data_IF_441602985020
#
_entry.id   IF_441602985020
#
_cell.length_a   1.000
_cell.length_b   1.000
_cell.length_c   1.000
_cell.angle_alpha   90.00
_cell.angle_beta   90.00
_cell.angle_gamma   90.00
#
_symmetry.space_group_name_H-M   'P 1'
#
loop_
_entity.id
_entity.type
_entity.pdbx_description
1 polymer ?
#
# COMPACT_ATOMS: atom_id res chain seq x y z
N UNK A 1 22.83 -18.30 18.64
CA UNK A 1 22.38 -18.00 17.18
C UNK A 1 21.50 -19.33 16.61
N UNK A 2 20.18 -18.34 16.94
CA UNK A 2 19.07 -19.60 16.32
C UNK A 2 18.88 -19.93 14.91
N UNK A 3 19.13 -21.03 13.99
CA UNK A 3 19.36 -21.33 12.75
C UNK A 3 18.32 -20.82 12.05
N UNK A 4 18.20 -19.97 11.00
CA UNK A 4 17.68 -19.73 9.77
C UNK A 4 16.01 -19.98 9.43
N UNK A 5 16.03 -21.72 9.90
CA UNK A 5 14.83 -22.28 9.47
C UNK A 5 13.71 -22.23 10.61
N UNK A 6 14.40 -22.12 11.78
CA UNK A 6 13.70 -22.23 13.53
C UNK A 6 12.98 -20.53 13.40
N UNK A 7 13.43 -19.36 12.35
CA UNK A 7 12.53 -18.38 12.77
C UNK A 7 11.61 -17.91 11.73
N UNK A 8 11.74 -18.84 10.62
CA UNK A 8 10.52 -18.36 9.57
C UNK A 8 9.87 -19.60 10.06
N UNK A 9 9.82 -20.49 10.47
CA UNK A 9 8.98 -21.60 10.85
C UNK A 9 8.22 -20.91 12.18
N UNK A 10 9.23 -20.23 12.69
CA UNK A 10 7.96 -19.41 13.87
C UNK A 10 7.21 -18.62 13.42
N UNK A 11 7.47 -17.93 12.47
CA UNK A 11 6.81 -16.43 11.50
C UNK A 11 5.88 -17.29 11.12
N UNK A 12 5.83 -18.66 10.08
CA UNK A 12 4.58 -18.68 9.98
C UNK A 12 3.73 -19.34 10.57
N UNK A 13 4.11 -20.06 11.64
CA UNK A 13 3.11 -20.93 13.10
C UNK A 13 2.45 -19.66 13.77
N UNK A 14 3.19 -18.11 13.83
CA UNK A 14 2.49 -16.94 13.82
C UNK A 14 1.07 -16.36 13.29
N UNK A 15 1.50 -16.28 11.93
CA UNK A 15 0.68 -16.49 10.35
C UNK A 15 -0.52 -17.07 10.69
N UNK A 16 -0.41 -18.68 11.44
CA UNK A 16 -1.80 -19.49 11.70
C UNK A 16 -2.73 -18.94 13.00
N UNK A 17 -1.83 -18.71 13.67
CA UNK A 17 -2.17 -18.21 14.72
C UNK A 17 -3.02 -16.77 14.67
N UNK A 18 -2.49 -15.58 14.06
CA UNK A 18 -2.64 -14.35 13.42
C UNK A 18 -4.33 -14.14 13.87
N UNK A 19 -4.80 -13.42 14.90
CA UNK A 19 -7.07 -13.02 14.75
C UNK A 19 -6.76 -11.82 13.61
N UNK A 20 -6.01 -11.10 12.76
CA UNK A 20 -6.10 -10.36 11.94
C UNK A 20 -5.12 -10.65 10.62
N UNK A 21 -5.98 -11.19 9.65
CA UNK A 21 -4.69 -11.12 8.23
C UNK A 21 -5.58 -10.14 7.43
N UNK A 22 -4.58 -9.05 6.34
CA UNK A 22 -5.02 -9.11 5.16
C UNK A 22 -4.16 -9.73 4.27
N UNK A 23 -5.11 -9.85 2.81
CA UNK A 23 -4.54 -11.33 1.99
C UNK A 23 -4.67 -10.44 0.94
N UNK A 24 -3.62 -10.30 -0.25
CA UNK A 24 -3.77 -9.67 -1.42
C UNK A 24 -3.91 -10.58 -2.50
N UNK A 25 -4.80 -10.23 -3.76
CA UNK A 25 -4.86 -11.36 -4.67
C UNK A 25 -4.58 -10.29 -5.89
N UNK A 26 -3.61 -10.57 -6.87
CA UNK A 26 -3.75 -9.69 -8.03
C UNK A 26 -4.97 -10.34 -9.42
N UNK A 27 -4.96 -9.37 -10.10
CA UNK A 27 -5.82 -9.98 -11.56
C UNK A 27 -5.51 -11.05 -12.27
N UNK A 28 -4.31 -11.54 -12.11
CA UNK A 28 -3.49 -12.51 -13.07
C UNK A 28 -4.07 -14.10 -12.40
N UNK A 29 -3.86 -13.79 -11.12
CA UNK A 29 -4.75 -14.85 -10.29
C UNK A 29 -5.93 -15.30 -10.40
N UNK A 30 -6.50 -14.48 -10.63
CA UNK A 30 -8.11 -14.12 -10.54
C UNK A 30 -9.24 -14.35 -12.12
N UNK A 31 -8.09 -14.41 -12.87
CA UNK A 31 -8.76 -13.89 -14.13
C UNK A 31 -8.57 -15.37 -15.05
N UNK A 32 -8.95 -15.86 -16.34
CA UNK A 32 -8.85 -16.88 -16.74
C UNK A 32 -7.93 -16.24 -18.71
N UNK A 33 -7.29 -17.25 -19.28
CA UNK A 33 -6.22 -16.32 -20.65
C UNK A 33 -7.42 -15.99 -21.71
N UNK A 34 -8.16 -16.69 -21.44
CA UNK A 34 -9.90 -16.34 -22.19
C UNK A 34 -10.15 -14.58 -22.19
N UNK A 35 -9.94 -14.40 -21.00
CA UNK A 35 -10.99 -13.33 -20.29
C UNK A 35 -11.59 -13.68 -19.19
N UNK A 36 -12.21 -12.48 -18.01
CA UNK A 36 -13.23 -12.53 -17.69
C UNK A 36 -12.55 -13.38 -15.93
N UNK A 37 -13.45 -13.62 -15.27
CA UNK A 37 -13.13 -14.13 -14.08
C UNK A 37 -13.24 -15.68 -14.05
N UNK A 38 -12.39 -15.89 -13.45
CA UNK A 38 -12.13 -17.60 -13.40
C UNK A 38 -12.44 -18.26 -11.99
N UNK A 39 -13.90 -18.32 -11.86
CA UNK A 39 -14.36 -18.93 -10.66
C UNK A 39 -14.07 -19.97 -9.80
N UNK A 40 -13.16 -21.47 -10.53
CA UNK A 40 -12.74 -21.90 -9.85
C UNK A 40 -11.05 -21.79 -9.18
N UNK A 41 -10.57 -20.42 -9.23
CA UNK A 41 -9.29 -20.00 -8.71
C UNK A 41 -10.07 -19.07 -7.79
N UNK A 42 -11.37 -17.98 -8.14
CA UNK A 42 -12.29 -17.55 -7.24
C UNK A 42 -12.48 -18.23 -5.90
N UNK A 43 -13.25 -19.49 -5.99
CA UNK A 43 -13.61 -20.43 -5.30
C UNK A 43 -12.38 -20.57 -4.06
N UNK A 44 -11.35 -21.28 -4.75
CA UNK A 44 -10.39 -21.66 -3.92
C UNK A 44 -9.67 -20.98 -2.97
N UNK A 45 -9.46 -19.92 -3.59
CA UNK A 45 -9.23 -18.20 -2.55
C UNK A 45 -10.46 -18.61 -1.48
N UNK A 46 -11.66 -18.14 -1.77
CA UNK A 46 -12.51 -17.68 -0.85
C UNK A 46 -12.55 -19.01 0.04
N UNK A 47 -12.60 -20.35 -0.07
CA UNK A 47 -12.36 -21.21 0.79
C UNK A 47 -11.04 -21.08 1.77
N UNK A 48 -9.70 -20.76 1.22
CA UNK A 48 -8.87 -20.41 2.15
C UNK A 48 -9.22 -19.49 3.47
N UNK A 49 -10.12 -18.07 2.58
CA UNK A 49 -10.34 -17.32 3.59
C UNK A 49 -11.78 -17.45 4.66
N UNK A 50 -12.53 -17.99 3.76
CA UNK A 50 -13.76 -18.79 4.78
C UNK A 50 -13.50 -19.70 5.91
N UNK A 51 -12.32 -20.59 5.49
CA UNK A 51 -11.90 -21.32 6.93
C UNK A 51 -11.38 -20.38 7.90
N UNK A 52 -10.71 -19.25 7.44
CA UNK A 52 -10.35 -18.57 9.00
C UNK A 52 -11.16 -17.69 9.26
N UNK A 53 -12.45 -17.38 8.77
CA UNK A 53 -13.06 -16.79 9.24
C UNK A 53 -14.07 -17.13 10.12
N UNK A 54 -14.78 -18.51 9.67
CA UNK A 54 -15.43 -19.30 10.44
C UNK A 54 -14.67 -20.29 11.80
N UNK A 55 -13.35 -19.91 11.82
CA UNK A 55 -12.61 -20.15 12.67
C UNK A 55 -12.71 -18.85 13.71
N UNK A 56 -13.41 -17.86 13.60
CA UNK A 56 -13.94 -16.86 14.07
C UNK A 56 -12.58 -15.64 13.98
N UNK A 57 -11.46 -15.86 13.72
CA UNK A 57 -10.44 -15.20 13.38
C UNK A 57 -11.11 -14.09 11.88
N UNK A 58 -10.55 -12.90 12.08
CA UNK A 58 -10.21 -11.45 10.50
C UNK A 58 -10.01 -12.05 9.27
N UNK A 59 -10.85 -11.52 8.50
CA UNK A 59 -9.95 -11.80 6.97
C UNK A 59 -10.38 -9.91 6.37
N UNK A 60 -9.32 -9.61 5.58
CA UNK A 60 -9.67 -8.42 4.60
C UNK A 60 -8.94 -9.26 3.59
N UNK A 61 -9.62 -8.55 1.86
CA UNK A 61 -9.48 -9.64 1.23
C UNK A 61 -9.27 -7.84 0.15
N UNK A 62 -8.32 -7.48 -0.20
CA UNK A 62 -7.68 -6.61 -1.20
C UNK A 62 -7.38 -7.00 -2.33
N UNK A 63 -8.39 -7.00 -3.49
CA UNK A 63 -8.58 -7.55 -4.84
C UNK A 63 -7.97 -6.46 -6.03
N UNK A 64 -7.37 -7.43 -6.71
CA UNK A 64 -7.36 -6.85 -7.98
C UNK A 64 -8.63 -7.33 -9.01
N UNK A 65 -8.45 -6.61 -10.44
CA UNK A 65 -8.89 -7.40 -11.48
C UNK A 65 -10.26 -6.71 -12.02
N UNK A 66 -10.61 -5.74 -11.54
CA UNK A 66 -11.96 -5.15 -12.01
C UNK A 66 -11.70 -4.72 -13.60
N UNK A 67 -11.00 -4.08 -13.72
CA UNK A 67 -10.13 -3.48 -14.98
C UNK A 67 -10.36 -4.59 -16.17
N UNK A 68 -10.17 -6.24 -15.51
CA UNK A 68 -10.08 -6.85 -16.57
C UNK A 68 -11.12 -7.91 -16.39
N UNK A 69 -11.94 -7.58 -15.58
CA UNK A 69 -13.41 -7.85 -15.64
C UNK A 69 -14.60 -7.38 -16.33
N UNK A 70 -14.13 -6.10 -16.55
CA UNK A 70 -14.96 -5.19 -17.27
C UNK A 70 -14.35 -5.35 -18.83
N UNK A 71 -13.41 -5.76 -19.26
CA UNK A 71 -12.80 -5.68 -20.56
C UNK A 71 -13.87 -6.97 -21.78
N UNK A 72 -14.16 -7.62 -20.97
CA UNK A 72 -15.39 -7.94 -22.12
C UNK A 72 -16.66 -8.32 -22.40
N UNK A 73 -17.35 -7.62 -21.45
CA UNK A 73 -18.78 -7.28 -21.78
C UNK A 73 -18.69 -5.88 -22.52
N UNK A 74 -17.78 -4.91 -22.53
CA UNK A 74 -17.51 -3.73 -22.88
C UNK A 74 -16.49 -3.97 -24.59
N UNK A 75 -16.87 -5.61 -24.90
CA UNK A 75 -15.95 -5.88 -26.47
C UNK A 75 -14.77 -5.33 -26.39
N UNK A 76 -13.81 -5.21 -25.57
CA UNK A 76 -12.52 -4.43 -25.36
C UNK A 76 -11.74 -6.04 -25.33
N UNK A 77 -10.55 -6.21 -26.55
CA UNK A 77 -9.76 -7.03 -26.70
C UNK A 77 -8.43 -7.53 -26.27
N UNK A 78 -8.21 -5.98 -25.57
CA UNK A 78 -6.93 -5.73 -24.54
C UNK A 78 -7.23 -4.47 -23.84
N UNK A 79 -6.43 -4.70 -22.95
CA UNK A 79 -6.32 -3.73 -21.55
C UNK A 79 -6.09 -2.55 -22.17
N UNK A 80 -6.43 -1.22 -22.04
CA UNK A 80 -6.61 -0.08 -22.84
C UNK A 80 -5.50 0.85 -22.13
N UNK A 81 -5.00 1.74 -22.89
CA UNK A 81 -3.99 2.58 -22.66
C UNK A 81 -4.34 3.71 -21.98
N UNK A 82 -5.63 4.53 -22.78
CA UNK A 82 -5.90 5.77 -21.93
C UNK A 82 -7.09 5.57 -20.74
N UNK A 83 -6.85 6.45 -19.71
CA UNK A 83 -7.26 6.12 -18.62
C UNK A 83 -8.96 6.36 -18.76
N UNK A 84 -9.51 7.25 -19.11
CA UNK A 84 -10.71 7.20 -19.06
C UNK A 84 -11.67 5.68 -19.92
N UNK A 85 -10.79 4.89 -20.86
CA UNK A 85 -11.54 3.71 -20.98
C UNK A 85 -11.39 2.84 -19.92
N UNK A 86 -10.14 2.97 -19.07
CA UNK A 86 -9.60 2.29 -17.98
C UNK A 86 -11.03 1.86 -16.68
N UNK A 87 -11.01 3.47 -16.59
CA UNK A 87 -12.28 4.06 -15.66
C UNK A 87 -13.09 3.24 -15.21
N UNK A 88 -13.99 3.62 -16.85
CA UNK A 88 -15.03 3.01 -17.85
C UNK A 88 -15.30 0.94 -17.24
N UNK A 89 -13.68 0.85 -17.75
CA UNK A 89 -13.84 -0.60 -17.80
C UNK A 89 -13.54 -1.09 -16.27
N UNK A 90 -13.09 -0.18 -15.23
CA UNK A 90 -13.37 -0.90 -13.90
C UNK A 90 -14.36 -0.42 -13.29
N UNK A 91 -15.29 0.71 -14.04
CA UNK A 91 -16.41 0.75 -13.42
C UNK A 91 -17.24 -0.50 -13.13
N UNK A 92 -17.79 -1.09 -14.97
CA UNK A 92 -18.23 -2.12 -15.19
C UNK A 92 -17.51 -3.31 -14.56
N UNK A 93 -16.53 -3.41 -14.46
CA UNK A 93 -15.88 -5.08 -13.83
C UNK A 93 -15.61 -4.55 -12.55
N UNK A 94 -15.67 -3.67 -11.82
CA UNK A 94 -16.24 -3.74 -10.31
C UNK A 94 -17.63 -4.42 -9.80
N UNK A 95 -18.46 -4.03 -10.68
CA UNK A 95 -19.57 -4.60 -9.94
C UNK A 95 -19.75 -6.04 -10.28
N UNK A 96 -19.23 -6.75 -11.21
CA UNK A 96 -19.16 -8.15 -11.73
C UNK A 96 -18.20 -8.97 -11.02
N UNK A 97 -16.86 -8.16 -10.35
CA UNK A 97 -16.03 -9.02 -9.57
C UNK A 97 -16.74 -9.14 -8.22
N UNK A 98 -17.86 -7.88 -7.70
CA UNK A 98 -17.98 -7.90 -6.84
C UNK A 98 -19.05 -8.98 -6.68
N UNK A 99 -20.23 -9.61 -7.79
CA UNK A 99 -21.07 -10.32 -7.95
C UNK A 99 -20.46 -11.43 -7.51
N UNK A 100 -19.16 -12.10 -8.11
CA UNK A 100 -18.57 -13.39 -8.26
C UNK A 100 -18.40 -13.53 -6.70
N UNK A 101 -17.51 -12.79 -5.98
CA UNK A 101 -17.23 -12.52 -4.39
C UNK A 101 -18.30 -12.94 -3.71
N UNK A 102 -19.63 -12.04 -3.82
CA UNK A 102 -20.84 -11.87 -3.05
C UNK A 102 -21.24 -13.64 -2.89
N UNK A 103 -21.33 -13.54 -4.31
CA UNK A 103 -21.87 -15.40 -4.52
C UNK A 103 -20.93 -16.67 -3.67
N UNK A 104 -20.18 -16.26 -4.00
CA UNK A 104 -18.87 -17.72 -3.59
C UNK A 104 -18.52 -17.48 -1.89
N UNK A 105 -18.57 -16.07 -1.32
CA UNK A 105 -18.60 -16.23 0.09
C UNK A 105 -20.15 -16.61 0.83
N UNK A 106 -21.59 -16.22 0.07
CA UNK A 106 -22.84 -16.55 0.22
C UNK A 106 -22.63 -17.89 0.30
N UNK A 107 -22.25 -18.62 -0.54
CA UNK A 107 -22.32 -20.21 -0.61
C UNK A 107 -21.12 -21.17 0.78
N UNK A 108 -21.09 -20.27 1.73
CA UNK A 108 -19.77 -20.30 2.58
C UNK A 108 -20.40 -19.63 3.96
N UNK A 109 -21.74 -19.09 3.76
CA UNK A 109 -22.92 -18.27 4.69
C UNK A 109 -22.27 -17.36 5.24
N UNK A 110 -21.41 -16.66 4.40
CA UNK A 110 -20.82 -15.38 4.79
C UNK A 110 -20.88 -14.12 4.10
N UNK A 111 -20.93 -12.83 4.46
CA UNK A 111 -21.35 -11.86 4.07
C UNK A 111 -20.02 -10.93 3.89
N UNK A 112 -19.79 -10.19 2.78
CA UNK A 112 -19.44 -9.31 2.26
C UNK A 112 -19.69 -8.01 2.50
N UNK A 113 -18.28 -7.19 2.55
CA UNK A 113 -18.66 -6.07 1.92
C UNK A 113 -17.37 -4.77 1.51
N UNK A 114 -18.45 -3.95 0.44
CA UNK A 114 -17.25 -3.68 -0.96
C UNK A 114 -16.81 -2.41 0.35
N UNK A 115 -15.49 -2.13 0.03
CA UNK A 115 -14.82 -0.69 0.48
C UNK A 115 -13.94 -0.34 -0.68
N UNK A 116 -14.11 0.57 -1.29
CA UNK A 116 -12.55 1.55 -2.37
C UNK A 116 -12.33 2.48 -1.98
N UNK A 117 -11.44 2.60 -2.22
CA UNK A 117 -10.00 3.72 -1.85
C UNK A 117 -9.45 3.99 -2.32
N UNK A 118 -9.03 5.52 -2.55
CA UNK A 118 -8.08 6.28 -3.19
C UNK A 118 -7.08 6.39 -2.28
N UNK A 119 -5.47 6.47 -3.23
CA UNK A 119 -4.52 6.91 -2.72
C UNK A 119 -4.80 7.86 -1.21
N UNK A 120 -5.50 9.38 -1.78
CA UNK A 120 -6.00 10.76 -0.63
C UNK A 120 -6.91 9.88 0.25
N UNK A 121 -7.78 8.82 0.57
CA UNK A 121 -8.51 8.48 1.42
C UNK A 121 -7.27 7.90 2.27
N UNK A 122 -6.20 7.25 1.66
CA UNK A 122 -5.56 6.44 2.75
C UNK A 122 -4.26 7.92 3.80
N UNK A 123 -4.07 9.17 2.72
CA UNK A 123 -3.69 10.21 3.17
C UNK A 123 -4.10 11.30 4.19
N UNK A 124 -5.37 11.42 4.34
CA UNK A 124 -6.09 12.62 4.74
C UNK A 124 -6.71 12.20 5.70
N UNK A 125 -6.21 12.70 7.36
CA UNK A 125 -6.22 12.11 8.32
C UNK A 125 -7.98 11.75 8.52
N UNK A 126 -8.61 13.04 8.07
CA UNK A 126 -10.70 12.50 8.39
C UNK A 126 -10.66 11.54 7.64
N UNK A 127 -10.27 10.87 5.94
CA UNK A 127 -11.10 9.70 5.65
C UNK A 127 -10.14 8.67 5.90
N UNK A 128 -8.87 8.76 6.21
CA UNK A 128 -8.08 7.91 7.07
C UNK A 128 -9.30 7.38 8.08
N UNK A 129 -9.44 8.06 9.29
CA UNK A 129 -10.09 7.81 10.29
C UNK A 129 -11.40 7.18 10.20
N UNK A 130 -12.16 7.16 8.78
CA UNK A 130 -13.17 6.93 8.56
C UNK A 130 -13.27 5.38 7.97
N UNK A 131 -12.17 5.43 6.98
CA UNK A 131 -12.09 3.98 6.34
C UNK A 131 -11.80 3.08 7.66
N UNK A 132 -10.71 3.53 8.30
CA UNK A 132 -10.44 2.43 9.72
C UNK A 132 -11.81 2.36 10.80
N UNK A 133 -12.46 3.21 10.46
CA UNK A 133 -13.84 3.00 11.59
C UNK A 133 -15.02 1.71 10.49
N UNK A 134 -15.01 2.67 9.08
CA UNK A 134 -15.92 1.39 8.59
C UNK A 134 -15.32 -0.06 8.35
N UNK A 135 -14.09 -0.50 8.13
CA UNK A 135 -13.24 -1.47 7.99
C UNK A 135 -13.48 -2.40 9.35
N UNK A 136 -13.49 -1.87 10.46
CA UNK A 136 -13.41 -2.23 12.13
C UNK A 136 -14.85 -2.39 12.40
N UNK A 137 -16.17 -1.64 11.68
CA UNK A 137 -16.98 -1.98 11.58
C UNK A 137 -17.57 -3.43 11.22
N UNK A 138 -17.25 -3.43 9.99
CA UNK A 138 -17.49 -4.20 9.01
C UNK A 138 -17.48 -5.43 10.01
N UNK A 139 -15.33 -5.68 10.28
CA UNK A 139 -15.06 -6.63 10.95
C UNK A 139 -15.92 -7.44 11.95
N UNK A 140 -16.27 -6.14 13.17
CA UNK A 140 -16.61 -6.53 13.84
C UNK A 140 -18.53 -7.27 13.87
N UNK A 141 -19.15 -6.62 12.70
CA UNK A 141 -20.40 -7.36 12.72
C UNK A 141 -19.99 -8.49 11.65
N UNK A 142 -19.22 -9.21 11.49
CA UNK A 142 -18.84 -10.54 10.99
C UNK A 142 -18.70 -10.66 9.33
N UNK A 143 -18.63 -9.11 8.85
CA UNK A 143 -18.07 -8.99 7.51
C UNK A 143 -17.16 -9.37 7.04
N UNK A 144 -17.00 -9.72 5.79
CA UNK A 144 -15.20 -9.60 4.86
C UNK A 144 -15.26 -8.75 3.99
N UNK A 145 -14.21 -7.80 4.55
CA UNK A 145 -14.35 -6.57 3.78
C UNK A 145 -13.92 -6.85 2.09
N UNK A 146 -14.10 -6.48 1.49
CA UNK A 146 -13.36 -6.59 -0.12
C UNK A 146 -13.14 -5.04 -0.20
N UNK A 147 -12.02 -5.14 -0.46
CA UNK A 147 -10.89 -3.42 -0.82
C UNK A 147 -10.46 -3.73 -2.02
N UNK A 148 -10.66 -2.27 -2.66
CA UNK A 148 -10.01 -2.23 -3.83
C UNK A 148 -10.02 -0.47 -4.07
N UNK A 149 -8.80 -0.51 -5.13
CA UNK A 149 -8.57 1.45 -5.57
C UNK A 149 -10.15 1.15 -6.28
N UNK A 150 -10.32 2.89 -5.94
CA UNK A 150 -11.32 3.29 -6.68
C UNK A 150 -10.99 4.41 -7.66
N UNK A 151 -10.74 3.06 -8.83
CA UNK A 151 -10.35 3.20 -10.07
C UNK A 151 -10.87 4.50 -11.05
N UNK A 152 -12.38 4.50 -10.92
CA UNK A 152 -13.12 5.29 -11.04
C UNK A 152 -13.11 7.02 -10.94
N UNK A 153 -12.28 7.01 -10.09
CA UNK A 153 -12.06 8.40 -9.84
C UNK A 153 -10.32 8.76 -9.40
N UNK A 154 -9.96 7.99 -9.41
CA UNK A 154 -8.27 8.25 -9.31
C UNK A 154 -7.56 8.59 -10.85
N UNK A 155 -6.73 9.44 -10.55
CA UNK A 155 -5.95 10.22 -11.90
C UNK A 155 -4.90 9.64 -12.05
N UNK A 156 -3.93 9.76 -12.64
CA UNK A 156 -2.85 9.22 -12.99
C UNK A 156 -1.88 9.70 -11.98
N UNK A 157 -2.22 11.55 -11.27
CA UNK A 157 -1.49 11.61 -9.89
C UNK A 157 -1.37 10.85 -8.43
N UNK A 158 -2.88 10.26 -8.93
CA UNK A 158 -3.12 9.87 -7.32
C UNK A 158 -3.59 8.60 -7.14
N UNK A 159 -3.19 7.68 -8.19
CA UNK A 159 -2.90 6.03 -8.38
C UNK A 159 -2.32 5.58 -7.27
N UNK A 160 -2.63 4.87 -6.63
CA UNK A 160 -1.58 3.28 -6.36
C UNK A 160 -0.65 2.77 -7.29
N UNK A 161 -1.35 2.62 -8.24
CA UNK A 161 -1.00 2.00 -9.16
C UNK A 161 -0.48 0.15 -9.51
N UNK A 162 -0.65 0.12 -8.55
CA UNK A 162 -0.87 -1.57 -7.64
C UNK A 162 -1.50 -1.93 -6.43
N UNK A 163 -1.89 -2.83 -6.22
CA UNK A 163 -2.69 -3.16 -4.96
C UNK A 163 -2.00 -3.69 -3.63
N UNK A 164 -0.71 -4.12 -4.23
CA UNK A 164 -0.05 -4.30 -3.28
C UNK A 164 0.36 -3.47 -2.35
N UNK A 165 0.59 -2.24 -2.91
CA UNK A 165 1.05 -0.91 -1.85
C UNK A 165 -0.63 -0.65 -1.08
N UNK A 166 -1.59 -0.80 -1.60
CA UNK A 166 -2.78 -0.61 -0.73
C UNK A 166 -2.84 -1.62 -0.31
N UNK A 167 -2.63 -2.43 -0.08
CA UNK A 167 -3.17 -4.37 0.70
C UNK A 167 -1.96 -3.86 2.00
N UNK A 168 -0.77 -3.40 1.68
CA UNK A 168 0.40 -2.90 2.88
C UNK A 168 -0.36 -1.93 4.16
N UNK A 169 -1.43 -0.91 2.80
CA UNK A 169 -1.70 0.34 3.60
C UNK A 169 -2.90 0.06 4.50
N UNK A 170 -3.77 -0.49 3.77
CA UNK A 170 -5.14 -1.63 4.33
C UNK A 170 -4.53 -2.35 5.67
N UNK A 171 -3.49 -3.20 5.21
CA UNK A 171 -3.01 -4.04 6.81
C UNK A 171 -2.68 -3.43 7.93
N UNK A 172 -1.87 -1.77 7.86
CA UNK A 172 -1.77 -1.02 8.85
C UNK A 172 -3.02 0.01 9.11
N UNK A 173 -4.14 0.19 8.31
CA UNK A 173 -5.36 0.78 8.47
C UNK A 173 -6.02 0.20 9.41
N UNK A 174 -6.13 -1.71 9.53
CA UNK A 174 -6.92 -2.07 10.31
C UNK A 174 -5.66 -2.69 11.18
N UNK A 175 -4.87 -2.76 11.66
CA UNK A 175 -4.02 -3.34 12.46
C UNK A 175 -3.79 -4.18 12.60
N UNK A 176 -3.62 -5.07 11.43
CA UNK A 176 -3.19 -6.75 10.64
C UNK A 176 -2.18 -7.14 11.45
N UNK A 177 -2.47 -8.40 12.16
CA UNK A 177 -0.81 -9.46 12.65
C UNK A 177 -0.32 -9.65 11.10
N UNK A 178 -0.91 -10.24 10.35
CA UNK A 178 0.19 -10.39 9.09
C UNK A 178 -0.52 -9.59 7.74
N UNK A 179 0.25 -10.06 6.51
CA UNK A 179 -0.12 -9.35 5.28
C UNK A 179 0.13 -11.12 4.31
N UNK A 180 -0.77 -11.47 3.61
CA UNK A 180 -0.53 -12.13 2.66
C UNK A 180 -0.38 -11.16 1.49
N UNK A 181 0.57 -11.80 0.47
CA UNK A 181 0.90 -11.53 -1.16
C UNK A 181 0.50 -12.31 -2.03
N UNK A 182 -0.50 -12.64 -2.50
CA UNK A 182 -0.60 -13.48 -3.45
C UNK A 182 -0.66 -13.25 -4.73
N UNK A 183 0.77 -14.41 -5.45
CA UNK A 183 1.25 -13.79 -6.98
C UNK A 183 0.98 -15.04 -7.54
N UNK A 184 1.54 -14.64 -8.66
CA UNK A 184 1.63 -15.81 -9.99
C UNK A 184 2.79 -16.90 -9.52
N UNK A 185 3.77 -16.35 -8.68
CA UNK A 185 5.05 -17.38 -8.36
C UNK A 185 4.51 -17.11 -6.92
N UNK A 186 5.56 -18.48 -6.54
CA UNK A 186 5.56 -19.15 -5.21
C UNK A 186 6.40 -18.66 -4.88
N UNK A 187 7.06 -17.49 -4.88
CA UNK A 187 8.47 -17.28 -3.65
C UNK A 187 9.12 -16.54 -4.14
N UNK A 188 9.55 -15.21 -3.70
CA UNK A 188 11.18 -14.49 -4.27
C UNK A 188 12.38 -15.42 -4.38
N UNK A 189 13.11 -15.41 -5.33
CA UNK A 189 14.11 -16.11 -5.81
C UNK A 189 15.27 -15.36 -5.33
N UNK A 190 16.60 -15.52 -5.34
CA UNK A 190 17.85 -15.21 -5.55
C UNK A 190 18.44 -15.17 -6.97
N UNK A 191 17.46 -15.25 -7.81
CA UNK A 191 17.61 -15.46 -9.54
C UNK A 191 16.37 -15.35 -10.10
N UNK A 192 16.49 -15.67 -11.71
CA UNK A 192 14.88 -15.83 -12.49
C UNK A 192 14.46 -16.88 -11.98
N UNK A 193 13.37 -17.45 -11.47
CA UNK A 193 12.88 -18.51 -11.38
C UNK A 193 12.80 -19.67 -12.78
N UNK A 194 13.29 -20.64 -12.43
CA UNK A 194 13.57 -21.86 -12.81
C UNK A 194 14.96 -21.96 -13.84
N UNK A 195 15.48 -20.36 -13.41
CA UNK A 195 17.31 -21.18 -13.98
C UNK A 195 17.99 -21.72 -13.26
N UNK A 196 18.59 -22.46 -13.48
CA UNK A 196 19.67 -23.55 -12.87
C UNK A 196 20.88 -22.90 -11.68
N UNK A 197 20.38 -22.95 -10.53
CA UNK A 197 21.47 -22.25 -9.40
C UNK A 197 20.40 -21.68 -8.69
N UNK A 198 19.54 -20.99 -9.09
CA UNK A 198 18.45 -20.28 -8.49
C UNK A 198 17.43 -20.51 -7.45
N UNK A 199 17.70 -19.90 -6.05
CA UNK A 199 17.43 -20.92 -5.30
C UNK A 199 16.08 -19.80 -4.25
N UNK A 200 15.15 -20.51 -3.65
CA UNK A 200 14.16 -19.75 -3.23
C UNK A 200 14.38 -18.89 -1.76
N UNK A 201 14.40 -18.01 -1.88
CA UNK A 201 14.57 -16.88 -0.76
C UNK A 201 13.54 -17.30 0.66
N UNK A 202 13.52 -18.08 1.44
CA UNK A 202 12.96 -18.84 2.61
C UNK A 202 12.44 -17.65 3.36
N UNK A 203 13.35 -16.28 3.44
CA UNK A 203 13.12 -15.65 4.86
C UNK A 203 13.84 -14.04 4.68
N UNK A 204 13.25 -12.80 4.37
CA UNK A 204 13.66 -11.67 4.69
C UNK A 204 14.09 -11.35 6.26
N UNK A 205 14.64 -10.53 6.79
CA UNK A 205 14.95 -10.28 8.28
C UNK A 205 15.03 -8.66 7.96
N UNK A 206 15.86 -8.49 7.62
CA UNK A 206 15.78 -6.57 7.35
C UNK A 206 16.23 -6.39 5.76
N UNK A 207 16.13 -5.35 5.41
CA UNK A 207 16.49 -4.36 4.53
C UNK A 207 17.82 -5.31 3.73
N UNK A 208 18.63 -5.40 4.51
CA UNK A 208 19.53 -5.99 3.68
C UNK A 208 19.76 -7.13 3.15
N UNK A 209 18.89 -7.80 3.63
CA UNK A 209 18.80 -9.53 2.78
C UNK A 209 18.33 -9.23 1.28
N UNK A 210 17.38 -7.92 1.00
CA UNK A 210 16.95 -7.69 -0.32
C UNK A 210 18.52 -7.21 -1.31
N UNK A 211 19.18 -6.41 -0.63
CA UNK A 211 20.71 -6.09 -1.54
C UNK A 211 21.04 -6.89 -2.39
N UNK A 212 21.12 -8.27 -2.19
CA UNK A 212 21.64 -9.35 -3.20
C UNK A 212 21.04 -10.08 -4.41
N UNK A 213 19.77 -9.68 -3.79
CA UNK A 213 18.40 -10.24 -4.61
C UNK A 213 17.87 -9.29 -5.76
N UNK A 214 18.89 -9.82 -6.92
CA UNK A 214 18.54 -9.24 -8.13
C UNK A 214 16.94 -9.69 -8.83
N UNK A 215 16.15 -8.25 -8.28
CA UNK A 215 14.77 -9.07 -8.52
C UNK A 215 14.32 -8.71 -10.06
N UNK A 216 14.22 -9.52 -10.90
CA UNK A 216 13.83 -9.21 -12.34
C UNK A 216 12.02 -8.11 -12.60
N UNK A 217 12.51 -7.69 -13.52
CA UNK A 217 11.63 -6.55 -14.24
C UNK A 217 9.85 -7.69 -14.81
N UNK A 218 9.93 -8.70 -14.73
CA UNK A 218 9.02 -9.71 -15.10
C UNK A 218 7.58 -9.91 -14.62
N UNK A 219 6.90 -8.79 -14.58
CA UNK A 219 5.75 -9.06 -14.78
C UNK A 219 4.75 -9.64 -15.39
N UNK A 220 3.89 -10.70 -15.28
CA UNK A 220 2.56 -11.05 -16.22
C UNK A 220 1.95 -10.23 -17.13
N UNK A 221 1.86 -9.94 -18.23
CA UNK A 221 1.11 -9.56 -19.49
C UNK A 221 -0.34 -8.78 -19.08
N UNK A 222 -0.68 -9.01 -17.83
CA UNK A 222 -2.27 -8.92 -17.38
C UNK A 222 -2.38 -7.98 -16.29
N UNK A 223 -1.24 -7.80 -15.67
CA UNK A 223 -1.23 -7.12 -14.33
C UNK A 223 -0.16 -6.28 -14.40
N UNK A 224 -0.62 -4.82 -13.44
CA UNK A 224 0.84 -3.53 -13.72
C UNK A 224 1.61 -3.83 -13.05
N UNK A 225 1.38 -4.96 -11.48
CA UNK A 225 2.24 -5.73 -10.84
C UNK A 225 3.70 -6.43 -10.80
N UNK A 226 4.43 -6.06 -10.88
CA UNK A 226 5.63 -7.28 -10.32
C UNK A 226 6.48 -7.88 -9.15
N UNK A 227 7.40 -8.27 -9.15
CA UNK A 227 7.79 -8.78 -7.96
C UNK A 227 8.61 -7.64 -7.24
N UNK A 228 8.98 -6.82 -7.99
CA UNK A 228 9.51 -5.05 -7.37
C UNK A 228 8.24 -4.57 -6.27
N UNK A 229 6.92 -4.39 -6.87
CA UNK A 229 5.95 -4.11 -6.52
C UNK A 229 5.58 -4.74 -4.81
N UNK A 230 5.31 -6.29 -4.64
CA UNK A 230 5.51 -6.99 -3.96
C UNK A 230 6.18 -7.06 -2.76
N UNK A 231 7.41 -7.26 -3.40
CA UNK A 231 8.70 -6.69 -2.28
C UNK A 231 8.88 -5.08 -1.85
N UNK A 232 8.48 -4.05 -2.40
CA UNK A 232 8.51 -2.89 -1.96
C UNK A 232 7.00 -2.63 -0.78
N UNK A 233 5.93 -3.83 -1.02
CA UNK A 233 4.64 -3.45 -0.49
C UNK A 233 4.89 -4.46 0.68
N UNK A 234 5.93 -5.23 0.90
CA UNK A 234 5.92 -6.20 2.19
C UNK A 234 7.16 -5.53 2.95
N UNK A 235 8.15 -4.78 2.01
CA UNK A 235 8.86 -3.83 2.65
C UNK A 235 8.06 -2.26 3.70
N UNK A 236 7.00 -2.22 3.16
CA UNK A 236 5.88 -1.14 3.92
C UNK A 236 5.70 -1.56 5.38
N UNK A 237 4.86 -3.03 4.77
CA UNK A 237 4.10 -3.82 6.07
C UNK A 237 5.03 -3.71 6.69
N UNK A 238 6.83 -4.42 6.83
CA UNK A 238 7.85 -4.59 7.55
C UNK A 238 7.84 -3.43 8.34
N UNK A 239 7.88 -2.57 8.02
CA UNK A 239 8.17 -1.14 8.58
C UNK A 239 7.44 -0.84 9.98
N UNK A 240 6.02 -1.32 9.10
CA UNK A 240 4.90 -0.96 10.29
C UNK A 240 4.62 -1.94 10.73
N UNK A 241 5.77 -2.96 11.30
CA UNK A 241 5.57 -4.15 12.36
C UNK A 241 4.31 -5.19 12.19
N UNK A 242 4.31 -5.03 10.50
CA UNK A 242 3.36 -6.23 10.24
C UNK A 242 4.41 -7.13 9.13
N UNK A 243 4.62 -8.89 9.30
CA UNK A 243 5.16 -9.32 9.03
C UNK A 243 4.27 -9.36 7.66
N UNK A 244 4.93 -9.78 6.51
CA UNK A 244 4.29 -10.35 5.30
C UNK A 244 4.81 -11.91 5.01
N UNK A 245 3.75 -12.46 4.00
CA UNK A 245 3.89 -14.10 3.47
C UNK A 245 4.11 -13.62 1.98
N UNK A 246 4.77 -13.64 1.20
CA UNK A 246 4.41 -13.71 -0.46
C UNK A 246 4.59 -15.36 -0.84
N UNK A 247 3.48 -15.63 -1.11
CA UNK A 247 3.32 -17.01 -1.99
C UNK A 247 2.19 -16.73 -3.10
N UNK A 248 2.60 -18.01 -4.29
CA UNK A 248 1.12 -17.88 -4.84
C UNK A 248 -0.21 -18.16 -5.03
N UNK A 249 -1.14 -17.90 -5.32
CA UNK A 249 -2.41 -17.84 -5.26
C UNK A 249 -2.61 -19.39 -4.73
N UNK A 250 -2.59 -20.11 -5.64
CA UNK A 250 -2.89 -21.94 -5.47
C UNK A 250 -2.55 -22.32 -4.08
N UNK A 251 -1.33 -21.61 -3.22
CA UNK A 251 -0.86 -21.95 -2.52
C UNK A 251 -1.74 -21.29 -1.08
N UNK A 252 -2.41 -20.66 -1.26
CA UNK A 252 -2.83 -19.62 -0.10
C UNK A 252 -3.51 -20.29 1.06
N UNK A 253 -4.06 -21.23 0.90
CA UNK A 253 -4.67 -22.33 2.36
C UNK A 253 -3.57 -22.79 2.89
N UNK A 254 -2.40 -23.62 2.43
CA UNK A 254 -0.93 -23.91 2.58
C UNK A 254 -0.26 -22.50 3.81
N UNK A 255 -0.39 -21.17 3.47
CA UNK A 255 0.84 -20.45 3.27
C UNK A 255 -0.40 -19.79 4.70
N UNK A 256 -2.33 -19.81 4.89
CA UNK A 256 -2.62 -19.44 5.88
C UNK A 256 -2.65 -20.54 7.19
N UNK A 257 -2.45 -21.48 7.10
CA UNK A 257 -2.17 -22.92 7.97
C UNK A 257 -0.93 -22.46 8.46
N UNK A 258 0.26 -21.93 7.81
CA UNK A 258 1.68 -21.96 8.60
C UNK A 258 2.46 -23.05 7.86
N UNK A 259 2.08 -23.47 7.14
CA UNK A 259 3.11 -24.19 6.02
C UNK A 259 4.35 -23.55 5.40
N UNK A 260 5.67 -24.15 5.52
CA UNK A 260 6.23 -24.04 4.62
C UNK A 260 6.51 -23.41 2.88
N UNK A 261 5.75 -22.59 2.99
CA UNK A 261 5.67 -22.20 1.60
C UNK A 261 6.10 -20.49 1.25
N UNK A 262 6.54 -19.90 -0.02
CA UNK A 262 6.57 -18.99 -0.22
C UNK A 262 7.76 -18.27 0.87
N UNK A 263 7.83 -16.74 0.71
CA UNK A 263 8.96 -15.97 1.26
C UNK A 263 8.21 -15.52 2.42
N UNK A 264 8.56 -15.33 3.94
CA UNK A 264 8.62 -14.79 4.86
C UNK A 264 8.99 -13.39 4.94
N UNK A 265 8.60 -12.44 5.18
CA UNK A 265 9.33 -11.44 5.27
C UNK A 265 8.96 -10.99 7.03
N UNK A 266 10.51 -10.83 8.02
CA UNK A 266 9.98 -10.26 9.18
C UNK A 266 9.41 -8.72 9.35
N UNK A 267 8.71 -8.49 10.58
CA UNK A 267 8.71 -6.89 11.11
C UNK A 267 9.85 -6.59 11.51
N UNK A 268 10.56 -5.68 10.70
CA UNK A 268 11.58 -4.90 11.47
C UNK A 268 11.59 -4.31 11.85
N UNK A 269 9.80 -2.53 11.86
CA UNK A 269 9.64 -1.54 12.41
C UNK A 269 8.60 -1.76 13.85
N UNK A 270 8.02 -0.49 13.84
CA UNK A 270 7.03 -0.66 15.14
C UNK A 270 5.46 -0.16 14.40
N UNK A 271 4.65 -0.77 15.06
CA UNK A 271 3.06 -0.44 14.46
C UNK A 271 2.61 0.79 15.13
N UNK A 272 3.36 1.85 14.96
CA UNK A 272 3.57 3.06 15.06
C UNK A 272 3.57 4.00 14.44
N UNK A 273 3.30 5.08 13.89
CA UNK A 273 2.80 6.25 12.58
C UNK A 273 2.81 5.66 11.71
N UNK A 274 0.93 5.56 11.34
CA UNK A 274 1.02 4.67 10.07
C UNK A 274 0.72 5.23 8.97
N UNK A 275 0.56 7.11 9.17
CA UNK A 275 0.03 7.73 8.28
C UNK A 275 1.40 8.40 7.95
N UNK A 276 2.43 8.24 8.14
CA UNK A 276 3.48 8.84 7.67
C UNK A 276 4.33 7.57 6.70
N UNK A 277 4.43 6.07 7.19
CA UNK A 277 4.53 5.41 6.12
C UNK A 277 4.12 5.47 5.01
N UNK A 278 2.93 6.07 4.43
CA UNK A 278 2.15 6.12 2.85
C UNK A 278 2.60 7.60 2.50
N UNK A 279 2.64 8.20 3.20
CA UNK A 279 4.20 9.96 2.75
C UNK A 279 5.09 9.33 2.17
N UNK A 280 5.64 8.36 3.11
CA UNK A 280 7.25 7.88 2.69
C UNK A 280 7.35 7.12 1.37
N UNK A 281 6.40 6.42 1.63
CA UNK A 281 6.84 5.08 0.54
C UNK A 281 5.95 5.41 -0.89
N UNK A 282 4.90 5.71 -0.75
CA UNK A 282 3.62 5.45 -1.91
C UNK A 282 3.37 6.75 -2.12
N UNK A 283 3.26 8.43 -2.12
CA UNK A 283 3.11 9.43 -2.29
C UNK A 283 4.38 9.48 -3.69
N UNK A 284 3.82 9.68 -4.67
CA UNK A 284 4.26 11.05 -5.24
C UNK A 284 4.63 12.08 -4.99
N UNK A 285 5.52 12.88 -4.92
CA UNK A 285 5.77 13.99 -4.39
C UNK A 285 5.13 15.18 -5.94
N UNK A 286 4.07 16.10 -5.16
CA UNK A 286 3.32 17.19 -6.36
C UNK A 286 4.72 18.73 -6.65
N UNK A 287 5.91 18.47 -5.77
CA UNK A 287 6.72 19.42 -5.66
C UNK A 287 7.44 18.94 -4.41
N UNK A 288 8.47 20.67 -4.35
CA UNK A 288 9.55 20.60 -3.76
C UNK A 288 9.63 21.61 -2.49
N UNK A 289 10.26 21.22 -1.49
CA UNK A 289 10.67 22.87 -0.67
C UNK A 289 12.00 22.45 -0.28
N UNK A 290 12.69 23.44 -0.57
CA UNK A 290 14.30 23.77 -0.36
C UNK A 290 14.56 25.00 1.08
N UNK A 291 15.10 23.72 1.89
CA UNK A 291 15.06 24.68 3.50
C UNK A 291 16.56 25.07 3.55
N UNK A 292 16.61 26.20 4.50
CA UNK A 292 17.83 26.70 4.84
C UNK A 292 18.64 25.77 5.85
N UNK A 293 19.84 25.69 6.18
CA UNK A 293 20.64 24.75 7.13
C UNK A 293 20.08 24.94 8.74
N UNK A 294 19.34 26.20 8.80
CA UNK A 294 18.59 25.85 10.35
C UNK A 294 17.52 25.18 10.57
N UNK A 295 16.85 25.35 9.20
CA UNK A 295 15.24 24.42 8.94
C UNK A 295 15.68 22.60 9.14
N UNK A 296 16.80 22.60 8.35
CA UNK A 296 17.48 21.29 8.15
C UNK A 296 17.67 20.44 9.08
N UNK A 297 18.44 21.53 10.08
CA UNK A 297 18.20 21.24 11.57
C UNK A 297 17.51 20.95 12.74
N UNK A 298 16.30 21.66 12.60
CA UNK A 298 15.33 21.96 13.10
C UNK A 298 13.94 20.10 12.84
N UNK A 299 14.42 20.26 10.93
CA UNK A 299 13.19 19.02 10.85
C UNK A 299 14.28 17.64 11.31
N UNK A 300 15.20 17.90 10.97
CA UNK A 300 16.55 16.22 11.00
C UNK A 300 16.59 16.18 12.46
N UNK A 301 17.07 17.15 13.22
CA UNK A 301 18.10 16.54 14.19
C UNK A 301 16.74 16.98 15.21
N UNK A 302 15.89 18.12 15.68
CA UNK A 302 15.32 18.15 16.60
C UNK A 302 13.43 17.73 16.40
N UNK A 303 13.37 17.45 15.08
CA UNK A 303 11.45 16.45 14.85
C UNK A 303 10.77 17.78 14.42
N UNK A 304 10.90 18.76 14.72
CA UNK A 304 10.54 20.15 14.37
C UNK A 304 9.20 20.64 13.39
N UNK A 305 8.16 21.13 13.47
CA UNK A 305 7.40 21.50 12.26
C UNK A 305 8.80 22.59 10.77
N UNK A 306 7.78 22.35 10.22
CA UNK A 306 8.60 23.03 9.31
C UNK A 306 7.78 24.65 9.54
N UNK A 307 8.53 25.51 9.28
CA UNK A 307 7.89 27.39 8.91
C UNK A 307 8.35 27.81 8.15
N UNK A 308 7.52 29.06 7.90
CA UNK A 308 7.89 29.74 6.46
C UNK A 308 8.87 30.35 6.71
N UNK A 309 9.75 30.68 7.63
CA UNK A 309 11.03 31.42 7.35
C UNK A 309 12.36 30.74 7.32
N UNK A 310 11.91 29.01 7.39
CA UNK A 310 13.11 28.13 6.97
C UNK A 310 13.01 27.46 5.80
N UNK A 311 12.40 28.45 5.01
CA UNK A 311 11.88 28.04 3.79
C UNK A 311 12.40 28.90 2.40
N UNK A 312 13.15 28.54 1.60
CA UNK A 312 13.95 29.72 0.82
C UNK A 312 13.86 29.41 -0.60
N UNK A 313 13.35 28.37 -1.56
CA UNK A 313 12.36 27.73 -2.42
C UNK A 313 11.31 26.96 -2.80
N UNK A 314 10.31 27.25 -3.72
CA UNK A 314 9.47 26.38 -3.82
C UNK A 314 9.16 25.92 -5.35
N UNK A 315 9.36 24.56 -5.82
CA UNK A 315 9.31 24.22 -6.94
C UNK A 315 7.74 22.89 -7.09
N UNK A 316 7.51 23.36 -8.31
CA UNK A 316 5.89 22.42 -8.66
C UNK A 316 4.51 22.85 -8.82
N UNK A 317 3.63 21.95 -8.71
CA UNK A 317 2.57 22.39 -8.51
C UNK A 317 1.61 21.93 -7.76
N UNK A 318 1.22 22.03 -6.52
CA UNK A 318 0.69 21.59 -5.80
C UNK A 318 -0.73 22.61 -4.36
N UNK A 319 -1.73 21.70 -3.77
CA UNK A 319 -2.38 22.47 -3.26
C UNK A 319 -2.00 22.00 -1.80
N UNK A 320 -2.72 22.60 -0.51
CA UNK A 320 -2.94 21.93 0.40
C UNK A 320 -3.04 20.72 0.83
N UNK A 321 -2.53 20.14 1.24
CA UNK A 321 -2.63 18.56 1.69
C UNK A 321 -1.74 17.50 1.12
N UNK A 322 -1.31 18.11 0.17
CA UNK A 322 -0.47 17.22 -1.11
C UNK A 322 0.90 17.22 -0.12
N UNK A 323 1.68 16.45 -1.27
CA UNK A 323 3.12 15.53 -0.47
C UNK A 323 4.00 16.47 -1.33
N UNK A 324 4.68 16.67 -0.94
CA UNK A 324 5.56 17.65 -0.97
C UNK A 324 7.55 16.93 -0.53
N UNK A 325 8.40 17.18 -1.37
CA UNK A 325 9.25 16.68 -0.62
C UNK A 325 10.38 18.00 0.01
N UNK A 326 10.90 17.44 0.87
CA UNK A 326 12.18 18.45 1.47
C UNK A 326 13.13 18.51 1.48
N UNK A 327 14.21 19.38 1.07
CA UNK A 327 15.23 19.32 0.23
C UNK A 327 16.34 20.41 1.21
N UNK A 328 17.55 19.99 1.10
CA UNK A 328 18.56 20.00 1.48
C UNK A 328 18.84 21.75 1.39
N UNK A 329 19.85 22.61 1.03
CA UNK A 329 20.74 23.77 0.47
C UNK A 329 21.12 23.21 -0.98
N UNK A 330 21.72 21.87 -0.86
CA UNK A 330 21.97 21.34 -1.87
C UNK A 330 21.34 20.57 -2.96
N UNK A 331 20.23 20.63 -2.34
CA UNK A 331 19.64 19.70 -3.56
C UNK A 331 19.21 18.24 -3.10
N UNK A 332 19.56 17.62 -2.11
CA UNK A 332 19.23 16.53 -1.18
C UNK A 332 17.97 16.19 -0.75
N UNK A 333 16.71 15.51 -1.00
CA UNK A 333 15.52 14.97 -0.72
C UNK A 333 16.81 14.44 0.92
N UNK A 334 15.79 14.89 1.73
CA UNK A 334 15.75 14.58 3.78
C UNK A 334 14.73 13.98 3.52
N UNK A 335 13.00 14.63 3.71
CA UNK A 335 12.15 14.06 4.04
C UNK A 335 11.10 14.43 3.17
N UNK A 336 9.64 14.04 3.49
CA UNK A 336 8.30 14.31 2.32
C UNK A 336 7.52 14.65 3.54
N UNK A 337 6.75 16.07 3.33
CA UNK A 337 5.70 16.20 4.18
C UNK A 337 4.21 16.48 3.48
N UNK A 338 3.07 17.02 3.82
CA UNK A 338 2.04 17.63 3.36
C UNK A 338 2.06 19.20 3.88
N UNK A 339 1.69 19.46 2.88
CA UNK A 339 2.20 21.34 3.01
C UNK A 339 0.53 21.78 3.24
N UNK A 340 0.41 22.69 4.29
CA UNK A 340 -0.20 23.58 4.96
C UNK A 340 -1.04 24.58 3.86
N UNK A 341 -0.55 24.70 2.55
CA UNK A 341 -0.22 25.89 1.74
C UNK A 341 -0.58 25.48 0.28
N UNK A 342 -1.05 26.40 -0.74
CA UNK A 342 -1.20 26.22 -2.06
C UNK A 342 0.64 26.73 -2.70
N UNK A 343 1.14 25.88 -3.64
CA UNK A 343 2.20 26.40 -3.96
C UNK A 343 2.20 28.27 -4.58
N UNK A 344 0.90 28.66 -5.08
CA UNK A 344 0.95 29.71 -5.23
C UNK A 344 1.05 30.89 -3.98
N UNK A 345 0.59 30.52 -3.30
CA UNK A 345 0.62 31.32 -1.44
C UNK A 345 2.42 31.30 -1.34
N UNK A 346 2.87 30.42 -0.99
CA UNK A 346 4.17 30.45 -0.60
C UNK A 346 4.87 31.32 -0.92
N UNK A 347 5.40 31.52 -1.95
CA UNK A 347 6.36 32.89 -2.25
C UNK A 347 6.69 34.05 -1.41
N UNK A 348 5.03 34.72 -1.17
CA UNK A 348 4.39 35.58 -0.54
C UNK A 348 4.96 35.40 1.06
N UNK A 349 5.36 33.96 1.81
CA UNK A 349 5.34 33.71 2.59
C UNK A 349 6.45 33.21 3.37
N UNK A 350 7.97 32.98 2.19
CA UNK A 350 9.13 32.82 2.55
C UNK A 350 10.01 33.68 3.55
N UNK A 351 10.60 32.96 4.19
CA UNK A 351 11.15 33.89 5.01
C UNK A 351 11.20 34.51 6.15
N UNK A 352 9.42 34.53 6.53
CA UNK A 352 8.58 35.35 6.97
C UNK A 352 8.19 34.66 8.34
N UNK A 353 8.20 35.52 9.79
CA UNK A 353 8.00 34.69 10.88
C UNK A 353 6.35 34.58 10.73
N UNK A 354 6.07 33.74 11.48
CA UNK A 354 4.49 32.94 11.32
C UNK A 354 3.76 34.39 12.39
N UNK A 355 4.46 34.95 13.31
CA UNK A 355 4.24 35.99 13.74
C UNK A 355 3.61 37.25 13.13
N UNK A 356 4.74 37.69 12.24
CA UNK A 356 4.42 38.50 11.03
C UNK A 356 3.40 38.43 9.81
N UNK A 357 3.37 36.78 9.66
CA UNK A 357 2.43 36.62 8.82
C UNK A 357 1.07 36.53 9.57
N UNK A 358 0.61 36.13 10.42
CA UNK A 358 -0.83 36.29 11.44
C UNK A 358 -0.82 37.54 11.67
N UNK A 359 0.25 39.02 11.42
CA UNK A 359 -0.17 40.17 12.09
C UNK A 359 -0.39 40.55 10.74
N UNK A 360 -0.07 40.64 9.81
CA UNK A 360 -0.66 40.96 8.09
C UNK A 360 -1.62 40.40 7.46
N UNK A 361 -1.86 39.31 7.64
CA UNK A 361 -2.43 38.24 6.98
C UNK A 361 -3.69 37.96 7.24
N UNK A 362 -3.75 37.95 8.80
CA UNK A 362 -4.38 37.07 9.48
C UNK A 362 -4.00 35.79 10.21
N UNK A 363 -5.24 35.40 10.75
CA UNK A 363 -4.64 34.44 12.13
C UNK A 363 -4.57 32.94 11.16
N UNK A 364 -5.50 32.57 10.41
CA UNK A 364 -5.02 31.82 8.98
C UNK A 364 -3.60 31.48 8.82
N UNK A 365 -2.71 32.85 8.93
CA UNK A 365 -1.63 32.35 8.27
C UNK A 365 -0.25 32.36 9.26
N UNK A 366 -1.12 31.98 10.67
CA UNK A 366 -0.28 31.72 11.44
C UNK A 366 0.17 30.03 12.11
N UNK A 367 0.18 29.56 11.04
CA UNK A 367 0.79 27.77 10.82
C UNK A 367 1.75 27.61 9.75
N UNK A 368 2.25 26.24 10.14
CA UNK A 368 3.57 25.71 9.33
C UNK A 368 3.34 25.16 8.34
N UNK A 369 4.17 25.26 7.65
CA UNK A 369 4.49 25.26 6.07
C UNK A 369 4.27 23.07 6.36
N UNK A 370 4.47 22.45 7.00
CA UNK A 370 4.41 21.11 7.27
C UNK A 370 4.43 21.23 8.64
N UNK A 371 3.63 20.70 9.15
CA UNK A 371 3.37 19.59 10.71
C UNK A 371 4.41 18.66 10.68
N UNK A 372 5.04 19.17 11.74
CA UNK A 372 6.27 17.65 12.36
C UNK A 372 5.37 16.44 12.26
N UNK A 373 4.13 16.00 12.50
CA UNK A 373 3.29 14.95 12.52
C UNK A 373 2.81 14.52 11.34
N UNK A 374 3.35 16.06 10.29
CA UNK A 374 2.34 15.33 8.72
C UNK A 374 3.95 15.29 8.34
N UNK A 375 4.81 14.75 8.47
CA UNK A 375 6.38 15.40 8.05
C UNK A 375 7.43 13.85 8.74
N UNK A 376 7.60 12.61 7.36
CA UNK A 376 8.50 11.83 7.41
C UNK A 376 9.93 12.13 7.23
N UNK A 377 10.97 11.67 7.77
CA UNK A 377 12.55 11.85 6.91
C UNK A 377 12.47 10.32 6.47
N UNK A 378 13.43 11.11 5.05
CA UNK A 378 13.72 9.78 4.17
C UNK A 378 15.20 9.32 4.23
N UNK A 379 15.27 8.05 5.17
CA UNK A 379 16.51 7.70 5.14
C UNK A 379 17.21 7.71 3.84
N UNK A 380 18.23 8.47 3.84
CA UNK A 380 19.03 7.98 2.82
C UNK A 380 19.73 6.31 2.44
N UNK A 381 19.03 5.82 1.13
CA UNK A 381 20.13 4.45 0.88
C UNK A 381 21.68 4.62 0.58
#
# INVERSE_FOLDING_TARGET
>A
MTSPSTTAESGRLALAGAQRVVVKVGSSSLTSMAGGIDDARLDALVDALAARRLDGREVVLVSSGAIAAGLAPLALARRPKDLATQQAAASVGQGLLMAHYTEAFARRGLTVGQVLLTADDVVRRSHYANARRTLSRLLGLGVVPIVNENDTVATDEIRFGDNDRLAALVAHLVRADALVLLSDVDALYDGPPGTPGSQRVALIRTPADLEPITIGSVGSGVGTGGMVTKVDAAAIAAKAGIPTLLTAAPLAAAGLAGDDVGTWFEAWGSKTASRLLWLAHAARSSGSLWLDDGAVAAVVQRRMSLLPAGVTKVEGRFVAGEPVDLLTPAGAVIGRGLVNYDARELPSLLGRSTRELARELGPDYAREIVHRDDLVLLNRR
#
